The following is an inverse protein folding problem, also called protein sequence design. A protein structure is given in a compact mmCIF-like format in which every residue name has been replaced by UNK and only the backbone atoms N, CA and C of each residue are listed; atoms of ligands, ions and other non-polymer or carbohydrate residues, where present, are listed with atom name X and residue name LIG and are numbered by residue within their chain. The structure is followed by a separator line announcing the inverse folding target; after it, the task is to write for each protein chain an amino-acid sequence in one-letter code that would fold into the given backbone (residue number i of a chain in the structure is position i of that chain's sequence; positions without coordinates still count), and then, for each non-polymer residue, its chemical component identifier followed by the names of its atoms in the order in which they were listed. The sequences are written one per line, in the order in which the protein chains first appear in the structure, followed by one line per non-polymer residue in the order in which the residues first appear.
data_IF_760212401911
#
_entry.id   IF_760212401911
#
_cell.length_a   1.000
_cell.length_b   1.000
_cell.length_c   1.000
_cell.angle_alpha   90.00
_cell.angle_beta   90.00
_cell.angle_gamma   90.00
#
_symmetry.space_group_name_H-M   'P 1'
#
loop_
_entity.id
_entity.type
_entity.pdbx_description
1 polymer ?
#
# COMPACT_ATOMS: atom_id res chain seq x y z
N UNK A 1 -5.22 -11.79 -24.78
CA UNK A 1 -3.45 -11.21 -24.26
C UNK A 1 -3.68 -9.79 -23.24
N UNK A 2 -2.83 -10.20 -22.34
CA UNK A 2 -3.24 -8.85 -21.31
C UNK A 2 -2.52 -7.52 -22.21
N UNK A 3 -3.37 -6.59 -22.14
CA UNK A 3 -3.05 -5.51 -23.19
C UNK A 3 -2.72 -4.50 -22.08
N UNK A 4 -1.13 -4.60 -22.37
CA UNK A 4 0.00 -3.47 -22.10
C UNK A 4 0.30 -4.00 -20.63
N UNK A 5 1.65 -4.21 -20.32
CA UNK A 5 2.78 -4.47 -19.70
C UNK A 5 2.98 -3.01 -18.96
N UNK A 6 2.26 -2.42 -18.36
CA UNK A 6 2.08 -0.97 -17.42
C UNK A 6 1.91 -0.91 -16.29
N UNK A 7 2.58 -0.84 -15.53
CA UNK A 7 1.37 -0.35 -13.95
C UNK A 7 1.21 0.86 -14.07
N UNK A 8 0.14 0.83 -13.50
CA UNK A 8 -0.70 2.21 -13.06
C UNK A 8 0.02 2.74 -11.79
N UNK A 9 0.04 4.36 -11.59
CA UNK A 9 0.24 4.60 -10.47
C UNK A 9 -1.12 4.61 -9.40
N UNK A 10 -0.86 4.23 -7.82
CA UNK A 10 -1.92 4.03 -6.94
C UNK A 10 -1.86 4.88 -6.41
N UNK A 11 -2.27 6.21 -5.67
CA UNK A 11 -2.08 7.13 -4.64
C UNK A 11 -2.73 6.72 -3.71
N UNK A 12 -1.85 6.39 -2.40
CA UNK A 12 -2.76 6.06 -0.74
C UNK A 12 -2.29 7.43 0.04
N UNK A 13 -3.25 7.10 0.98
CA UNK A 13 -2.33 8.27 2.32
C UNK A 13 -2.21 7.34 3.49
N UNK A 14 -1.34 7.33 3.84
CA UNK A 14 -0.68 6.92 4.67
C UNK A 14 0.25 7.31 6.15
N UNK A 15 0.02 7.03 7.34
CA UNK A 15 0.57 7.62 8.49
C UNK A 15 1.88 7.76 8.30
N UNK A 16 2.82 8.98 9.01
CA UNK A 16 4.05 8.77 8.91
C UNK A 16 4.97 7.45 9.60
N UNK A 17 4.23 7.26 10.47
CA UNK A 17 4.83 5.98 10.92
C UNK A 17 4.64 4.50 9.34
N UNK A 18 3.91 4.63 9.17
CA UNK A 18 3.37 3.67 8.10
C UNK A 18 4.18 4.09 6.90
N UNK A 19 4.66 5.33 6.23
CA UNK A 19 4.69 5.82 5.21
C UNK A 19 6.47 5.25 5.78
N UNK A 20 7.28 5.27 7.13
CA UNK A 20 8.97 5.01 7.33
C UNK A 20 8.84 3.64 7.02
N UNK A 21 8.02 2.50 7.22
CA UNK A 21 7.49 1.36 7.41
C UNK A 21 7.55 0.47 6.42
N UNK A 22 6.91 1.35 5.05
CA UNK A 22 7.02 1.13 3.61
C UNK A 22 7.84 1.40 2.59
N UNK A 23 8.78 2.41 3.78
CA UNK A 23 9.87 2.68 3.14
C UNK A 23 11.52 1.63 3.14
N UNK A 24 11.06 1.29 4.61
CA UNK A 24 12.09 0.38 4.78
C UNK A 24 11.90 -1.34 4.71
N UNK A 25 10.69 -1.77 4.19
CA UNK A 25 10.10 -2.73 3.12
C UNK A 25 10.48 -2.72 1.72
N UNK A 26 10.29 -1.38 1.31
CA UNK A 26 10.94 -1.29 -0.14
C UNK A 26 11.98 -1.43 -0.70
N UNK A 27 12.98 -0.59 0.77
CA UNK A 27 14.32 -0.88 0.30
C UNK A 27 14.81 -2.04 0.76
N UNK A 28 14.31 -2.84 1.16
CA UNK A 28 14.80 -4.24 1.91
C UNK A 28 14.26 -5.29 0.44
N UNK A 29 13.22 -4.95 -0.25
CA UNK A 29 12.58 -5.85 -1.25
C UNK A 29 13.22 -5.69 -2.56
N UNK A 30 13.66 -4.49 -2.69
CA UNK A 30 13.54 -3.60 -4.01
C UNK A 30 15.28 -2.40 -4.24
N UNK A 31 15.39 -2.25 -3.08
CA UNK A 31 16.50 -1.36 -3.06
C UNK A 31 16.45 0.46 -2.86
N UNK A 32 15.17 0.87 -3.05
CA UNK A 32 14.76 1.75 -3.10
C UNK A 32 14.97 2.65 -2.23
N UNK A 33 15.64 3.30 -2.26
CA UNK A 33 16.56 4.69 -1.10
C UNK A 33 15.52 5.41 -1.19
N UNK A 34 14.94 6.00 -2.45
CA UNK A 34 14.27 7.26 -1.84
C UNK A 34 13.03 6.81 -2.49
N UNK A 35 11.64 6.91 -1.39
CA UNK A 35 10.14 6.24 -2.31
C UNK A 35 9.64 7.26 -3.02
N UNK A 36 10.16 8.46 -2.37
CA UNK A 36 9.15 9.31 -2.96
C UNK A 36 9.74 10.16 -4.14
N UNK A 37 10.81 9.79 -4.89
CA UNK A 37 11.29 10.24 -5.87
C UNK A 37 11.16 9.48 -6.81
N UNK A 38 10.98 7.85 -6.46
CA UNK A 38 11.48 6.95 -7.10
C UNK A 38 9.76 6.85 -7.97
N UNK A 39 8.81 6.80 -7.29
CA UNK A 39 7.05 7.19 -7.75
C UNK A 39 6.83 8.46 -8.28
N UNK A 40 7.88 9.59 -8.46
CA UNK A 40 7.41 10.77 -9.44
C UNK A 40 6.88 10.74 -10.45
N UNK A 41 5.21 11.36 -10.64
CA UNK A 41 4.79 11.30 -11.89
C UNK A 41 4.86 12.14 -12.87
N UNK A 42 6.61 13.12 -12.81
CA UNK A 42 6.95 13.54 -14.01
C UNK A 42 7.32 12.39 -14.95
N UNK A 43 7.86 10.99 -14.07
CA UNK A 43 8.12 9.73 -14.52
C UNK A 43 6.71 8.75 -14.91
N UNK A 44 6.30 9.25 -16.02
CA UNK A 44 5.12 9.24 -16.68
C UNK A 44 4.52 7.85 -16.54
N UNK A 45 5.57 6.40 -16.76
CA UNK A 45 5.27 5.24 -16.71
C UNK A 45 6.24 4.49 -16.34
N UNK A 46 6.29 3.49 -15.37
CA UNK A 46 7.07 2.48 -14.90
C UNK A 46 7.02 1.08 -15.89
N UNK A 47 8.19 0.60 -16.55
CA UNK A 47 7.87 -0.36 -17.45
C UNK A 47 7.45 -2.11 -16.52
N UNK A 48 6.94 -3.18 -16.36
CA UNK A 48 6.87 -4.05 -16.13
C UNK A 48 8.36 -5.10 -16.15
N UNK A 49 8.87 -5.32 -15.21
CA UNK A 49 10.24 -5.85 -14.71
C UNK A 49 10.98 -4.51 -13.95
N UNK A 50 10.53 -3.85 -13.57
CA UNK A 50 11.29 -2.85 -12.92
C UNK A 50 11.32 -3.15 -11.40
N UNK A 51 12.35 -3.44 -10.71
CA UNK A 51 11.86 -4.21 -9.17
C UNK A 51 10.93 -3.44 -8.15
N UNK A 52 11.14 -1.67 -8.01
CA UNK A 52 10.04 -1.24 -7.68
C UNK A 52 9.32 -1.56 -7.65
N UNK A 53 8.46 -1.35 -8.92
CA UNK A 53 7.30 -1.29 -9.46
C UNK A 53 6.92 -2.71 -9.38
N UNK A 54 7.20 -3.99 -9.29
CA UNK A 54 7.37 -5.03 -9.05
C UNK A 54 6.85 -5.59 -7.99
N UNK A 55 7.78 -4.70 -6.98
CA UNK A 55 7.60 -5.16 -5.27
C UNK A 55 6.32 -4.29 -4.66
N UNK A 56 5.90 -3.20 -5.39
CA UNK A 56 4.69 -2.27 -5.08
C UNK A 56 3.62 -3.09 -5.77
N UNK A 57 3.47 -3.83 -7.08
CA UNK A 57 2.65 -4.53 -7.52
C UNK A 57 2.24 -5.92 -6.88
N UNK A 58 3.56 -6.04 -6.00
CA UNK A 58 2.79 -7.93 -4.97
C UNK A 58 2.21 -7.17 -4.19
N UNK A 59 2.86 -6.19 -3.60
CA UNK A 59 2.19 -6.00 -2.46
C UNK A 59 0.51 -5.21 -2.20
N UNK A 60 0.02 -4.82 -3.29
CA UNK A 60 -0.91 -4.07 -3.56
C UNK A 60 -2.03 -5.46 -4.26
N UNK A 61 -1.27 -6.55 -4.66
CA UNK A 61 -1.94 -7.43 -5.24
C UNK A 61 -2.54 -8.46 -3.78
N UNK A 62 -1.52 -8.90 -3.01
CA UNK A 62 -1.73 -9.29 -1.58
C UNK A 62 -2.31 -8.52 -0.73
N UNK A 63 -2.77 -7.21 -0.54
CA UNK A 63 -3.55 -6.52 0.34
C UNK A 63 -5.04 -6.60 -0.39
N UNK A 64 -4.80 -6.16 -1.82
CA UNK A 64 -5.99 -6.93 -2.20
C UNK A 64 -6.65 -8.20 -1.95
N UNK A 65 -6.36 -9.09 -2.25
CA UNK A 65 -6.19 -10.67 -1.72
C UNK A 65 -6.42 -10.85 -0.36
N UNK A 66 -6.06 -10.41 0.72
CA UNK A 66 -5.92 -10.87 2.24
C UNK A 66 -6.84 -9.49 2.63
N UNK A 67 -7.56 -8.53 1.88
CA UNK A 67 -8.31 -7.14 2.64
C UNK A 67 -9.10 -7.78 3.25
N UNK A 68 -9.76 -9.08 3.39
CA UNK A 68 -11.50 -9.59 4.29
C UNK A 68 -10.16 -9.65 5.63
N UNK A 69 -9.18 -10.45 5.94
CA UNK A 69 -8.58 -10.76 6.81
C UNK A 69 -7.41 -9.28 7.13
N UNK A 70 -7.03 -8.23 6.74
CA UNK A 70 -6.61 -7.00 7.18
C UNK A 70 -7.68 -6.39 7.33
N UNK A 71 -8.58 -6.28 6.90
CA UNK A 71 -9.87 -4.94 7.25
C UNK A 71 -10.10 -5.94 9.11
N UNK A 72 -10.18 -6.99 9.16
CA UNK A 72 -10.64 -7.52 10.95
C UNK A 72 -9.61 -7.10 11.35
N UNK A 73 -8.36 -6.89 10.96
CA UNK A 73 -6.99 -6.89 11.96
C UNK A 73 -6.88 -5.32 11.83
N UNK A 74 -7.50 -4.70 11.24
CA UNK A 74 -6.64 -3.11 10.90
C UNK A 74 -7.34 -2.29 12.18
N UNK A 75 -6.64 -1.38 12.93
CA UNK A 75 -6.85 -0.59 13.86
C UNK A 75 -7.27 0.53 13.17
N UNK A 76 -8.46 0.82 12.89
CA UNK A 76 -9.46 1.75 12.63
C UNK A 76 -9.44 3.09 13.63
N UNK A 77 -9.66 2.70 15.23
CA UNK A 77 -10.23 3.46 15.90
C UNK A 77 -8.54 4.61 16.44
N UNK A 78 -7.95 3.65 16.31
CA UNK A 78 -6.13 4.43 16.75
C UNK A 78 -6.24 5.22 15.36
N UNK A 79 -6.14 4.72 14.24
CA UNK A 79 -5.85 5.59 13.00
C UNK A 79 -7.01 6.89 12.92
N UNK A 80 -7.99 6.51 13.47
CA UNK A 80 -8.67 7.91 14.01
C UNK A 80 -8.14 8.99 14.37
N UNK A 81 -7.69 8.49 15.32
CA UNK A 81 -6.73 9.56 16.21
C UNK A 81 -5.53 10.84 15.50
N UNK A 82 -5.33 10.18 14.37
CA UNK A 82 -4.39 10.34 13.71
C UNK A 82 -4.65 12.10 13.34
N UNK A 83 -3.64 13.10 13.21
CA UNK A 83 -4.30 14.37 12.69
C UNK A 83 -4.18 14.32 11.10
N UNK A 84 -5.24 14.69 10.15
CA UNK A 84 -5.80 14.64 9.10
C UNK A 84 -4.75 15.59 8.48
N UNK A 85 -4.08 16.18 8.75
CA UNK A 85 -2.87 16.92 7.78
C UNK A 85 -1.38 16.76 8.17
N UNK A 86 -1.38 14.90 8.95
CA UNK A 86 -0.28 14.48 9.17
C UNK A 86 -0.03 12.92 8.26
N UNK A 87 -1.19 12.95 7.17
CA UNK A 87 -0.95 12.10 6.15
C UNK A 87 -0.38 12.08 5.19
N UNK A 88 0.59 11.62 4.62
CA UNK A 88 1.30 11.53 3.40
C UNK A 88 0.85 11.01 2.35
N UNK A 89 0.71 11.05 0.93
CA UNK A 89 0.13 11.05 -0.22
C UNK A 89 1.95 9.96 -0.92
N UNK A 90 1.56 8.90 -0.65
CA UNK A 90 2.35 7.98 -1.48
C UNK A 90 1.77 7.51 -2.11
N UNK A 91 2.63 6.71 -3.76
CA UNK A 91 2.63 6.37 -5.30
C UNK A 91 3.24 5.09 -4.65
N UNK A 92 2.15 4.04 -5.65
CA UNK A 92 1.93 3.10 -5.26
C UNK A 92 2.19 2.15 -6.96
N UNK A 93 2.95 1.37 -7.39
CA UNK A 93 2.50 0.87 -9.09
C UNK A 93 2.19 -0.35 -8.67
N UNK A 94 0.82 -0.98 -9.77
CA UNK A 94 0.16 -2.12 -9.71
C UNK A 94 -0.77 -2.05 -11.12
N UNK A 95 -0.85 -3.32 -11.63
CA UNK A 95 -1.53 -4.09 -12.46
C UNK A 95 -3.24 -3.15 -12.52
N UNK A 96 -3.34 -2.68 -14.06
CA UNK A 96 -4.75 -1.81 -13.52
C UNK A 96 -6.07 -2.58 -13.31
N UNK A 97 -6.29 -3.34 -13.33
CA UNK A 97 -7.15 -4.28 -12.78
C UNK A 97 -7.29 -4.84 -10.99
N UNK A 98 -5.99 -4.57 -10.15
CA UNK A 98 -5.79 -4.49 -8.97
C UNK A 98 -5.56 -3.15 -8.39
N UNK A 99 -5.49 -2.45 -9.05
CA UNK A 99 -5.45 -0.84 -8.43
C UNK A 99 -6.92 -0.75 -8.68
N UNK A 100 -7.67 -0.74 -9.58
CA UNK A 100 -9.50 -0.36 -9.75
C UNK A 100 -10.20 -1.57 -8.59
N UNK A 101 -9.60 -2.95 -7.97
CA UNK A 101 -10.32 -3.77 -7.30
C UNK A 101 -9.84 -3.09 -5.45
N UNK A 102 -8.38 -2.37 -5.44
CA UNK A 102 -8.05 -1.88 -4.04
C UNK A 102 -8.88 -0.77 -3.77
N UNK A 103 -9.32 0.03 -4.67
CA UNK A 103 -9.81 1.40 -4.78
C UNK A 103 -11.75 1.56 -4.58
N UNK A 104 -11.77 0.08 -4.86
CA UNK A 104 -13.44 -0.39 -4.53
C UNK A 104 -13.79 -0.76 -3.50
N UNK A 105 -12.38 -2.08 -2.97
CA UNK A 105 -12.91 -1.99 -1.24
C UNK A 105 -12.44 -0.93 -0.27
N UNK A 106 -11.49 -0.19 -0.69
CA UNK A 106 -10.71 0.65 0.29
C UNK A 106 -12.58 1.90 0.19
N UNK A 107 -12.71 2.22 -0.60
CA UNK A 107 -14.27 3.06 -0.79
C UNK A 107 -15.30 2.32 0.14
N UNK A 108 -15.38 0.46 -0.33
CA UNK A 108 -16.70 0.37 0.32
C UNK A 108 -16.44 0.44 2.00
N UNK A 109 -15.08 0.06 2.40
CA UNK A 109 -14.38 -0.42 3.77
C UNK A 109 -14.87 1.45 3.85
N UNK A 110 -14.77 2.84 4.09
CA UNK A 110 -15.06 3.98 4.08
C UNK A 110 -16.34 3.70 4.37
N UNK A 111 -17.18 3.79 3.46
CA UNK A 111 -18.93 4.07 3.47
C UNK A 111 -19.16 2.94 4.84
N UNK A 112 -18.75 1.82 4.64
CA UNK A 112 -19.45 0.55 5.71
C UNK A 112 -18.82 1.44 7.18
N UNK A 113 -17.72 1.77 7.99
CA UNK A 113 -17.55 2.30 8.88
C UNK A 113 -17.65 3.71 8.60
N UNK A 114 -18.49 4.54 8.11
CA UNK A 114 -18.49 5.89 8.26
C UNK A 114 -17.14 6.48 8.70
N UNK A 115 -16.06 6.42 7.63
CA UNK A 115 -14.67 7.14 8.41
C UNK A 115 -14.14 7.65 7.33
N UNK A 116 -13.13 8.16 7.04
CA UNK A 116 -12.18 8.68 5.83
C UNK A 116 -11.77 7.82 5.62
N UNK A 117 -11.60 8.26 4.00
CA UNK A 117 -10.68 7.09 2.96
C UNK A 117 -9.19 6.75 3.69
N UNK A 118 -8.73 7.78 4.40
CA UNK A 118 -7.32 7.72 4.23
C UNK A 118 -6.91 6.84 5.73
N UNK A 119 -7.61 7.46 6.60
CA UNK A 119 -7.70 6.42 7.85
C UNK A 119 -8.11 4.63 7.51
N UNK A 120 -8.82 4.53 6.29
CA UNK A 120 -9.19 3.03 5.82
C UNK A 120 -8.09 2.81 5.17
N UNK A 121 -7.12 3.31 4.33
CA UNK A 121 -6.09 3.37 3.52
C UNK A 121 -5.12 2.69 4.64
N UNK A 122 -4.75 4.15 5.67
CA UNK A 122 -3.67 4.07 6.37
C UNK A 122 -3.49 2.16 7.55
N UNK A 123 -5.14 2.19 8.21
CA UNK A 123 -5.07 1.16 8.93
C UNK A 123 -5.34 -0.32 8.65
N UNK A 124 -5.49 -0.41 6.70
CA UNK A 124 -5.32 -1.57 6.21
C UNK A 124 -3.69 -1.77 6.11
N UNK A 125 -3.27 -0.78 5.47
CA UNK A 125 -1.64 -1.28 4.99
C UNK A 125 -1.08 -1.29 6.61
N UNK A 126 -1.33 -0.87 7.46
CA UNK A 126 -0.38 -1.07 8.85
C UNK A 126 -0.96 -2.17 9.43
N UNK A 127 -2.08 -2.77 9.22
CA UNK A 127 -1.98 -4.35 10.01
C UNK A 127 -0.98 -5.06 8.78
N UNK A 128 -1.68 -4.60 7.32
CA UNK A 128 -0.78 -5.88 6.37
C UNK A 128 1.17 -5.69 6.74
N UNK A 129 1.58 -4.31 6.48
CA UNK A 129 2.77 -4.38 7.69
C UNK A 129 3.45 -5.14 8.58
N UNK A 130 2.43 -4.77 9.72
CA UNK A 130 2.47 -5.27 10.63
C UNK A 130 2.60 -7.31 10.96
N UNK A 131 1.58 -7.81 10.05
CA UNK A 131 1.70 -8.96 9.19
C UNK A 131 2.77 -9.43 8.83
N UNK A 132 3.65 -8.57 7.54
CA UNK A 132 4.35 -9.08 7.04
C UNK A 132 5.64 -8.57 7.59
N UNK A 133 6.09 -7.96 9.06
CA UNK A 133 7.02 -8.11 9.94
C UNK A 133 7.05 -9.31 10.66
N UNK A 134 5.83 -9.53 11.22
CA UNK A 134 5.48 -11.01 12.19
C UNK A 134 5.61 -12.47 11.42
N UNK A 135 5.69 -12.39 10.01
CA UNK A 135 6.04 -13.29 9.12
C UNK A 135 7.51 -13.64 9.02
N UNK A 136 7.99 -12.49 8.74
CA UNK A 136 9.64 -12.86 8.83
C UNK A 136 10.18 -13.13 10.31
N UNK A 137 9.43 -13.04 11.00
CA UNK A 137 9.92 -13.36 12.46
C UNK A 137 10.11 -14.93 13.15
N UNK A 138 9.30 -15.61 11.58
CA UNK A 138 9.06 -16.88 11.72
C UNK A 138 10.02 -18.13 11.27
N UNK A 139 10.89 -18.10 10.78
CA UNK A 139 12.08 -18.52 10.35
C UNK A 139 12.95 -18.88 11.80
N UNK A 140 12.90 -20.31 12.44
CA UNK A 140 13.65 -20.82 13.51
C UNK A 140 14.63 -21.32 12.87
N UNK A 141 15.99 -21.55 13.43
CA UNK A 141 17.48 -21.76 13.18
C UNK A 141 17.68 -23.08 12.92
#
# INVERSE_FOLDING_TARGET
MPENGRYKFFGVYVSQPVYDALTAYLYEEAGIVDFAEYFDPAEQTIPVGDPGADATAELVSSVVSDFPALYDEAEFDATRDVDPNSFVLVRLAAEPGTVANARERFQAAATVRDTDLRTVQTAVLEAWLSRTDADDRTEPP
#
